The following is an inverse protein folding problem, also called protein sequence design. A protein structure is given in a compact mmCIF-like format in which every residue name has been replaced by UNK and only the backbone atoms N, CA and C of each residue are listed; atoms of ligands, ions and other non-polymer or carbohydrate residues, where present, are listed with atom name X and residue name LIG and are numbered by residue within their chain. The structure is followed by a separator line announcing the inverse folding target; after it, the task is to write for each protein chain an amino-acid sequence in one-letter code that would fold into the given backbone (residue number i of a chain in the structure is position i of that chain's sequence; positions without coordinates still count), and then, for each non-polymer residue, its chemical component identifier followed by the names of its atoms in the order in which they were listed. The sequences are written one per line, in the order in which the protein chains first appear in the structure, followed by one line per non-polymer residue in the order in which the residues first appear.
data_IF_359837306915
#
_entry.id   IF_359837306915
#
_cell.length_a   1.000
_cell.length_b   1.000
_cell.length_c   1.000
_cell.angle_alpha   90.00
_cell.angle_beta   90.00
_cell.angle_gamma   90.00
#
_symmetry.space_group_name_H-M   'P 1'
#
loop_
_entity.id
_entity.type
_entity.pdbx_description
1 polymer ?
#
# COMPACT_ATOMS: atom_id res chain seq x y z
N UNK A 1 -10.37 -21.83 10.63
CA UNK A 1 -11.17 -22.36 9.43
C UNK A 1 -11.12 -21.58 8.49
N UNK A 2 -11.04 -21.98 6.95
CA UNK A 2 -10.91 -21.28 5.81
C UNK A 2 -11.96 -20.86 5.39
N UNK A 3 -12.94 -19.93 5.76
CA UNK A 3 -14.02 -19.82 5.14
C UNK A 3 -14.24 -19.40 4.23
N UNK A 4 -15.12 -19.01 3.44
CA UNK A 4 -14.89 -19.05 1.87
C UNK A 4 -14.34 -17.58 1.75
N UNK A 5 -12.99 -17.77 1.33
CA UNK A 5 -12.16 -16.47 1.42
C UNK A 5 -12.64 -15.88 -0.40
N UNK A 6 -13.57 -16.53 -1.16
CA UNK A 6 -14.16 -16.50 -2.63
C UNK A 6 -15.29 -15.50 -2.79
N UNK A 7 -15.71 -14.74 -1.54
CA UNK A 7 -16.52 -13.24 -1.72
C UNK A 7 -16.09 -11.79 -1.20
N UNK A 8 -14.54 -12.13 -0.89
CA UNK A 8 -13.71 -10.85 -0.94
C UNK A 8 -13.93 -10.13 -2.08
N UNK A 9 -13.91 -8.72 -2.42
CA UNK A 9 -13.44 -7.90 -3.48
C UNK A 9 -12.00 -7.43 -3.23
N UNK A 10 -11.05 -8.08 -1.85
CA UNK A 10 -10.07 -7.58 -2.02
C UNK A 10 -8.40 -8.39 -2.73
N UNK A 11 -7.64 -7.90 -3.11
CA UNK A 11 -6.58 -8.29 -3.95
C UNK A 11 -6.16 -9.68 -2.90
N UNK A 12 -6.05 -10.79 -3.75
CA UNK A 12 -5.33 -12.14 -2.58
C UNK A 12 -4.22 -11.86 -3.04
N UNK A 13 -3.17 -12.48 -2.04
CA UNK A 13 -1.79 -12.21 -2.33
C UNK A 13 -1.46 -13.62 -1.68
N UNK A 14 0.16 -14.23 -2.52
CA UNK A 14 0.42 -14.95 -1.85
C UNK A 14 2.11 -14.96 -1.89
N UNK A 15 2.94 -15.71 -1.56
CA UNK A 15 3.65 -15.75 -1.53
C UNK A 15 4.70 -17.70 -1.69
N UNK A 16 5.30 -17.85 -2.80
CA UNK A 16 5.50 -18.72 -2.83
C UNK A 16 7.62 -18.79 -3.79
N UNK A 17 8.28 -19.28 -2.69
CA UNK A 17 9.96 -19.04 -3.72
C UNK A 17 10.43 -18.05 -3.59
N UNK A 18 10.55 -17.43 -2.75
CA UNK A 18 11.02 -15.56 -3.01
C UNK A 18 9.93 -14.79 -4.10
N UNK A 19 9.00 -15.26 -4.38
CA UNK A 19 7.88 -14.52 -5.41
C UNK A 19 6.83 -14.07 -4.67
N UNK A 20 5.91 -13.25 -4.27
CA UNK A 20 5.21 -12.62 -4.02
C UNK A 20 4.27 -12.13 -5.34
N UNK A 21 3.25 -12.82 -5.07
CA UNK A 21 2.17 -13.03 -6.21
C UNK A 21 0.92 -11.61 -5.96
N UNK A 22 0.34 -10.97 -5.89
CA UNK A 22 -1.24 -10.43 -6.17
C UNK A 22 -1.93 -10.53 -7.16
N UNK A 23 -2.85 -11.08 -6.89
CA UNK A 23 -4.23 -11.10 -7.89
C UNK A 23 -5.22 -11.02 -7.53
N UNK A 24 -6.09 -10.03 -8.36
CA UNK A 24 -7.27 -9.49 -8.85
C UNK A 24 -8.09 -11.08 -8.15
N UNK A 25 -9.04 -10.36 -6.93
CA UNK A 25 -10.34 -11.24 -6.62
C UNK A 25 -10.85 -12.27 -7.18
N UNK A 26 -11.40 -13.53 -6.85
CA UNK A 26 -12.30 -14.03 -8.09
C UNK A 26 -13.85 -13.61 -8.04
N UNK A 27 -13.93 -13.24 -7.18
CA UNK A 27 -15.52 -12.53 -7.31
C UNK A 27 -15.15 -11.10 -8.00
N UNK A 28 -14.19 -10.71 -7.62
CA UNK A 28 -13.96 -9.55 -8.49
C UNK A 28 -14.18 -9.85 -10.20
N UNK A 29 -13.71 -10.79 -10.31
CA UNK A 29 -13.11 -11.34 -11.72
C UNK A 29 -14.60 -11.81 -12.14
N UNK A 30 -15.85 -12.75 -11.60
CA UNK A 30 -16.54 -12.62 -11.78
C UNK A 30 -17.64 -11.54 -12.44
N UNK A 31 -17.60 -10.58 -11.27
CA UNK A 31 -18.33 -9.38 -11.31
C UNK A 31 -17.73 -8.35 -12.61
N UNK A 32 -16.27 -8.64 -13.12
CA UNK A 32 -16.27 -7.77 -14.46
C UNK A 32 -16.15 -9.07 -15.16
N UNK A 33 -16.83 -9.90 -15.64
CA UNK A 33 -17.26 -11.13 -16.86
C UNK A 33 -15.87 -11.12 -17.39
N UNK A 34 -14.38 -11.56 -16.13
CA UNK A 34 -13.27 -11.18 -16.89
C UNK A 34 -12.62 -10.31 -17.63
N UNK A 35 -13.11 -9.74 -18.07
CA UNK A 35 -13.01 -8.07 -18.36
C UNK A 35 -11.70 -7.62 -17.96
N UNK A 36 -11.62 -7.70 -16.55
CA UNK A 36 -10.58 -6.89 -15.61
C UNK A 36 -9.47 -8.07 -14.82
N UNK A 37 -8.71 -8.05 -15.21
CA UNK A 37 -7.90 -8.74 -14.44
C UNK A 37 -6.37 -8.66 -14.08
N UNK A 38 -5.83 -8.23 -12.88
CA UNK A 38 -4.50 -7.42 -12.43
C UNK A 38 -3.45 -8.49 -11.47
N UNK A 39 -2.46 -8.67 -12.39
CA UNK A 39 -1.07 -9.79 -11.40
C UNK A 39 -0.14 -8.70 -11.43
N UNK A 40 0.49 -8.81 -9.88
CA UNK A 40 1.85 -8.27 -9.72
C UNK A 40 2.61 -9.29 -9.29
N UNK A 41 3.70 -9.09 -9.58
CA UNK A 41 4.59 -10.92 -9.47
C UNK A 41 5.83 -9.83 -9.08
N UNK A 42 5.95 -10.27 -7.81
CA UNK A 42 7.74 -9.34 -7.11
C UNK A 42 8.39 -10.73 -6.73
N UNK A 43 9.43 -10.45 -7.44
CA UNK A 43 10.30 -11.74 -7.56
C UNK A 43 12.02 -11.69 -6.97
N UNK A 44 11.98 -11.73 -6.01
CA UNK A 44 13.36 -11.76 -5.16
C UNK A 44 14.73 -11.81 -5.53
N UNK A 45 14.63 -12.98 -6.66
CA UNK A 45 15.31 -13.33 -7.50
C UNK A 45 15.75 -13.12 -8.73
N UNK A 46 14.91 -12.78 -9.56
CA UNK A 46 15.32 -11.76 -10.68
C UNK A 46 15.47 -10.29 -10.22
N UNK A 47 14.87 -9.85 -9.11
CA UNK A 47 14.91 -8.26 -8.65
C UNK A 47 14.56 -7.56 -9.88
N UNK A 48 13.15 -8.22 -10.01
CA UNK A 48 11.76 -7.55 -11.34
C UNK A 48 10.69 -7.29 -9.95
N UNK A 49 9.67 -6.20 -11.02
CA UNK A 49 8.44 -6.09 -10.48
C UNK A 49 7.76 -6.39 -11.73
N UNK A 50 7.04 -7.55 -12.13
CA UNK A 50 6.10 -7.52 -13.38
C UNK A 50 4.73 -7.12 -13.12
N UNK A 51 4.30 -6.10 -13.56
CA UNK A 51 2.63 -5.78 -13.48
C UNK A 51 2.54 -5.96 -15.00
N UNK A 52 0.95 -6.94 -14.54
CA UNK A 52 0.53 -7.45 -15.87
C UNK A 52 -1.11 -6.94 -15.60
N UNK A 53 -1.58 -6.44 -16.39
CA UNK A 53 -2.59 -5.71 -16.28
C UNK A 53 -3.79 -6.16 -17.93
N UNK A 54 -4.49 -7.31 -17.71
CA UNK A 54 -6.00 -7.51 -19.04
C UNK A 54 -7.27 -6.47 -18.58
N UNK A 55 -6.61 -5.87 -19.93
CA UNK A 55 -8.11 -5.31 -20.25
C UNK A 55 -8.81 -5.73 -21.00
N UNK A 56 -10.19 -5.87 -21.22
CA UNK A 56 -10.79 -6.93 -21.96
C UNK A 56 -10.03 -8.02 -22.49
N UNK A 57 -10.90 -8.64 -23.08
CA UNK A 57 -10.47 -9.76 -23.64
C UNK A 57 -8.74 -10.00 -24.90
N UNK A 58 -9.09 -8.53 -25.11
CA UNK A 58 -7.59 -8.32 -26.18
C UNK A 58 -6.44 -7.77 -25.58
N UNK A 59 -6.93 -6.94 -25.34
CA UNK A 59 -5.46 -5.83 -24.67
C UNK A 59 -4.57 -6.61 -23.20
N UNK A 60 -3.95 -6.50 -23.23
CA UNK A 60 -2.65 -7.18 -22.62
C UNK A 60 -1.54 -5.81 -22.36
N UNK A 61 -1.63 -5.30 -21.17
CA UNK A 61 -0.17 -4.56 -21.07
C UNK A 61 0.19 -4.90 -20.10
N UNK A 62 1.83 -5.06 -20.29
CA UNK A 62 2.71 -5.59 -19.30
C UNK A 62 3.74 -4.64 -18.77
N UNK A 63 4.46 -3.87 -17.90
CA UNK A 63 5.13 -3.67 -17.39
C UNK A 63 6.29 -3.88 -16.18
N UNK A 64 7.07 -4.15 -16.78
CA UNK A 64 8.75 -4.59 -16.03
C UNK A 64 9.49 -3.78 -14.89
N UNK A 65 9.32 -3.78 -13.58
CA UNK A 65 10.27 -2.27 -12.87
C UNK A 65 11.44 -3.12 -12.35
N UNK A 66 12.38 -2.76 -12.57
CA UNK A 66 13.89 -3.33 -12.32
C UNK A 66 13.41 -2.58 -10.11
N UNK A 67 14.25 -4.06 -8.94
CA UNK A 67 13.94 -3.39 -7.80
C UNK A 67 14.68 -2.02 -7.72
N UNK A 68 15.88 -1.59 -8.63
CA UNK A 68 16.75 -0.12 -8.45
C UNK A 68 16.25 0.75 -8.59
N UNK A 69 14.98 1.08 -9.19
CA UNK A 69 14.42 2.08 -9.58
C UNK A 69 12.93 2.14 -8.51
N UNK A 70 12.63 1.48 -7.63
CA UNK A 70 12.15 1.54 -6.12
C UNK A 70 12.42 2.57 -5.49
N UNK A 71 11.65 3.45 -5.31
CA UNK A 71 12.17 4.27 -4.03
C UNK A 71 11.74 4.33 -2.99
N UNK A 72 10.63 3.94 -2.75
CA UNK A 72 9.41 3.92 -1.38
C UNK A 72 8.46 2.66 -1.98
N UNK A 73 7.97 2.31 -0.82
CA UNK A 73 6.64 2.08 -0.82
C UNK A 73 5.71 3.16 -0.29
N UNK A 74 4.57 3.50 -1.02
CA UNK A 74 3.41 4.36 -0.30
C UNK A 74 2.44 3.48 -0.07
N UNK A 75 2.13 4.18 1.16
CA UNK A 75 0.50 3.36 1.74
C UNK A 75 -0.19 4.39 2.18
N UNK A 76 -0.71 4.28 1.61
CA UNK A 76 -2.25 5.56 1.68
C UNK A 76 -3.68 4.92 2.21
N UNK A 77 -4.59 5.32 3.04
CA UNK A 77 -5.47 5.39 3.79
C UNK A 77 -6.71 6.69 3.61
N UNK A 78 -7.51 5.68 2.75
CA UNK A 78 -8.87 6.86 2.53
C UNK A 78 -10.39 6.30 3.21
N UNK A 79 -11.06 7.29 3.19
CA UNK A 79 -12.18 6.90 3.06
C UNK A 79 -13.50 7.94 2.91
N UNK A 80 -14.39 7.01 2.54
CA UNK A 80 -15.40 7.95 1.36
C UNK A 80 -16.76 7.30 2.17
N UNK A 81 -17.57 8.56 2.82
CA UNK A 81 -18.84 8.12 3.06
C UNK A 81 -20.05 8.22 2.24
N UNK A 82 -20.69 7.06 2.54
CA UNK A 82 -21.40 6.04 0.88
C UNK A 82 -23.10 6.42 1.68
N UNK A 83 -22.93 6.65 3.00
CA UNK A 83 -24.49 7.23 3.26
C UNK A 83 -24.36 7.92 5.00
N UNK A 84 -25.01 9.17 4.81
CA UNK A 84 -24.57 10.21 5.85
C UNK A 84 -26.23 10.07 5.75
N UNK A 85 -27.07 10.17 7.46
CA UNK A 85 -28.10 10.49 7.58
C UNK A 85 -27.97 11.55 8.49
N UNK A 86 -29.34 12.08 8.51
CA UNK A 86 -29.53 13.52 9.21
C UNK A 86 -30.35 12.79 10.97
N UNK A 87 -29.47 12.95 11.86
CA UNK A 87 -30.38 12.40 13.18
C UNK A 87 -31.54 13.60 13.68
N UNK A 88 -32.30 13.21 14.40
CA UNK A 88 -33.50 14.10 14.58
C UNK A 88 -33.23 15.45 14.82
N UNK A 89 -32.01 15.50 15.85
CA UNK A 89 -31.40 17.14 16.03
C UNK A 89 -30.89 17.57 15.07
N UNK A 90 -31.10 17.18 13.61
CA UNK A 90 -30.04 18.30 12.54
C UNK A 90 -28.28 17.59 12.46
N UNK A 91 -28.34 16.51 12.94
CA UNK A 91 -26.51 16.41 13.19
C UNK A 91 -26.55 15.64 12.17
N UNK A 92 -25.68 15.35 11.04
CA UNK A 92 -25.34 14.46 9.98
C UNK A 92 -24.52 13.90 10.83
N UNK A 93 -24.77 12.45 10.87
CA UNK A 93 -24.25 10.83 10.97
C UNK A 93 -23.61 10.22 10.07
N UNK A 94 -22.68 9.89 9.63
CA UNK A 94 -22.15 9.15 8.55
C UNK A 94 -22.47 7.46 9.16
N UNK A 95 -23.31 6.79 8.05
CA UNK A 95 -23.30 5.70 8.37
C UNK A 95 -23.14 4.64 8.30
N UNK A 96 -22.31 4.81 6.97
CA UNK A 96 -21.77 4.10 6.42
C UNK A 96 -20.17 4.59 5.95
N UNK A 97 -19.25 3.99 6.10
CA UNK A 97 -17.97 4.54 5.29
C UNK A 97 -17.31 3.40 3.99
N UNK A 98 -16.92 3.65 3.11
CA UNK A 98 -15.76 2.72 2.43
C UNK A 98 -14.88 2.91 2.58
N UNK A 99 -13.67 2.25 3.04
CA UNK A 99 -12.42 2.47 3.93
C UNK A 99 -11.48 1.77 2.57
N UNK A 100 -10.56 2.23 2.00
CA UNK A 100 -9.61 2.07 1.38
C UNK A 100 -8.09 2.39 1.56
N UNK A 101 -7.15 1.30 1.55
CA UNK A 101 -6.18 0.95 1.90
C UNK A 101 -5.53 0.91 0.23
N UNK A 102 -4.54 1.81 -0.18
CA UNK A 102 -3.60 2.01 -1.33
C UNK A 102 -2.46 1.76 -1.36
N UNK A 103 -1.92 0.52 -1.67
CA UNK A 103 -0.24 0.27 -1.89
C UNK A 103 0.08 0.65 -2.93
N UNK A 104 0.90 1.53 -3.30
CA UNK A 104 2.11 2.08 -4.03
C UNK A 104 3.13 1.61 -4.14
N UNK A 105 4.21 1.55 -5.49
CA UNK A 105 5.34 1.95 -5.26
C UNK A 105 5.45 3.44 -5.74
N UNK A 106 6.83 4.26 -5.25
CA UNK A 106 7.28 5.50 -5.81
C UNK A 106 8.54 5.04 -6.32
N UNK A 107 8.35 5.25 -7.61
CA UNK A 107 9.86 5.16 -8.51
C UNK A 107 10.54 6.46 -8.26
N UNK A 108 12.16 5.84 -8.72
CA UNK A 108 13.04 6.83 -8.64
C UNK A 108 13.61 8.08 -9.64
N UNK A 109 12.76 8.97 -9.87
CA UNK A 109 13.30 10.28 -10.68
C UNK A 109 13.89 9.82 -11.53
N UNK A 110 13.69 10.54 -13.32
CA UNK A 110 14.31 10.07 -13.61
C UNK A 110 15.20 10.84 -13.94
N UNK A 111 16.97 10.41 -14.34
CA UNK A 111 18.13 11.28 -14.32
C UNK A 111 18.09 12.63 -14.65
N UNK A 112 17.52 12.85 -15.90
CA UNK A 112 16.86 14.09 -16.10
C UNK A 112 16.29 14.92 -15.56
N UNK A 113 15.80 14.96 -14.71
CA UNK A 113 15.02 15.61 -13.81
C UNK A 113 16.36 16.44 -12.82
N UNK A 114 15.87 17.72 -12.23
CA UNK A 114 16.74 18.09 -11.69
C UNK A 114 16.27 17.95 -9.86
N UNK A 115 17.21 17.57 -9.03
CA UNK A 115 16.24 17.34 -7.31
C UNK A 115 15.96 17.84 -7.03
N UNK A 116 15.95 19.56 -7.54
CA UNK A 116 14.78 20.76 -7.01
C UNK A 116 13.63 20.26 -7.25
N UNK A 117 13.04 19.43 -8.37
CA UNK A 117 11.96 19.20 -8.97
C UNK A 117 11.07 17.87 -8.97
N UNK A 118 12.48 17.17 -8.24
CA UNK A 118 12.32 15.40 -8.08
C UNK A 118 10.70 15.07 -7.51
N UNK A 119 10.23 16.30 -6.73
CA UNK A 119 8.98 15.48 -6.18
C UNK A 119 7.94 15.79 -7.00
N UNK A 120 8.14 16.64 -7.69
CA UNK A 120 6.69 17.35 -8.66
C UNK A 120 6.56 15.86 -9.79
N UNK A 121 7.64 14.98 -9.93
CA UNK A 121 7.64 13.82 -11.03
C UNK A 121 8.18 12.93 -10.42
N UNK A 122 7.67 12.60 -9.26
CA UNK A 122 7.46 11.22 -8.68
C UNK A 122 6.70 10.19 -9.42
N UNK A 123 6.93 9.44 -10.13
CA UNK A 123 5.65 8.01 -10.54
C UNK A 123 4.93 7.42 -9.49
N UNK A 124 3.97 7.51 -9.02
CA UNK A 124 3.50 6.71 -7.70
C UNK A 124 3.18 5.72 -9.05
N UNK A 125 3.08 4.42 -8.68
CA UNK A 125 2.79 3.33 -9.60
C UNK A 125 1.87 2.41 -8.33
N UNK A 126 0.78 2.54 -8.21
CA UNK A 126 -0.05 1.59 -7.52
C UNK A 126 -0.23 0.23 -8.22
N UNK A 127 0.09 -0.65 -7.03
CA UNK A 127 0.26 -1.79 -6.97
C UNK A 127 -1.50 -2.76 -6.26
N UNK A 128 -1.90 -2.35 -5.69
CA UNK A 128 -2.96 -3.30 -5.03
C UNK A 128 -3.87 -2.09 -4.35
N UNK A 129 -5.19 -2.21 -4.08
CA UNK A 129 -6.29 -1.53 -3.27
C UNK A 129 -6.96 -2.36 -2.62
N UNK A 130 -7.12 -2.34 -1.89
CA UNK A 130 -7.93 -3.21 -0.30
C UNK A 130 -9.10 -2.36 -0.38
N UNK A 131 -10.46 -2.32 -0.21
CA UNK A 131 -11.71 -1.40 -0.32
C UNK A 131 -12.29 -2.67 0.23
N UNK A 132 -13.11 -2.34 1.69
CA UNK A 132 -14.33 -2.47 2.08
C UNK A 132 -15.55 -1.86 3.08
N UNK A 133 -16.10 -2.26 3.34
CA UNK A 133 -16.73 -1.75 4.56
C UNK A 133 -16.47 -1.03 5.35
N UNK A 134 -16.11 -0.02 6.19
CA UNK A 134 -15.92 0.87 7.74
C UNK A 134 -16.82 -0.31 8.25
N UNK A 135 -16.59 0.06 9.52
CA UNK A 135 -17.79 -0.70 10.78
C UNK A 135 -18.46 0.91 10.97
N UNK A 136 -19.77 0.79 9.79
CA UNK A 136 -20.62 1.29 9.49
C UNK A 136 -21.82 0.00 10.29
N UNK A 137 -22.77 0.34 11.49
CA UNK A 137 -23.44 -0.85 11.69
C UNK A 137 -24.63 -1.52 11.36
N UNK A 138 -24.96 -0.72 10.23
CA UNK A 138 -25.89 -1.08 9.07
C UNK A 138 -25.59 -1.49 7.78
N UNK A 139 -25.34 -3.09 7.45
CA UNK A 139 -25.95 -3.56 6.68
C UNK A 139 -25.44 -5.19 6.33
N UNK A 140 -26.30 -6.66 6.51
CA UNK A 140 -25.76 -7.00 6.95
C UNK A 140 -25.74 -7.36 4.66
N UNK A 141 -25.16 -7.07 4.28
CA UNK A 141 -24.31 -7.30 2.94
C UNK A 141 -24.08 -8.87 2.78
N UNK A 142 -24.18 -10.10 2.21
CA UNK A 142 -23.80 -11.00 2.32
C UNK A 142 -22.30 -11.38 1.55
N UNK A 143 -21.71 -9.69 0.90
CA UNK A 143 -20.32 -10.17 1.00
C UNK A 143 -19.30 -9.59 2.48
N UNK A 144 -18.60 -10.51 2.26
CA UNK A 144 -17.96 -10.22 4.00
C UNK A 144 -16.73 -8.87 3.35
N UNK A 145 -17.51 -7.73 3.96
CA UNK A 145 -16.53 -6.62 3.45
C UNK A 145 -15.90 -6.38 4.65
N UNK A 146 -16.03 -6.73 6.11
CA UNK A 146 -15.26 -6.43 7.33
C UNK A 146 -14.11 -6.56 7.55
N UNK A 147 -13.50 -5.60 8.03
CA UNK A 147 -12.72 -5.25 8.86
C UNK A 147 -10.81 -5.95 8.76
N UNK A 148 -10.89 -6.95 7.35
CA UNK A 148 -9.71 -7.48 7.76
C UNK A 148 -8.65 -6.88 6.39
N UNK A 149 -9.22 -5.64 5.70
CA UNK A 149 -8.63 -5.27 4.53
C UNK A 149 -7.44 -4.07 4.91
N UNK A 150 -7.36 -3.97 5.96
CA UNK A 150 -6.08 -3.01 6.86
C UNK A 150 -5.25 -4.42 7.18
N UNK A 151 -5.62 -5.27 7.82
CA UNK A 151 -5.23 -6.46 8.26
C UNK A 151 -3.89 -6.80 6.91
N UNK A 152 -4.85 -7.41 6.01
CA UNK A 152 -4.64 -7.37 4.90
C UNK A 152 -3.60 -7.32 3.88
N UNK A 153 -3.73 -5.79 4.37
CA UNK A 153 -2.77 -4.31 3.40
C UNK A 153 -1.65 -4.45 4.08
N UNK A 154 -1.47 -3.97 5.46
CA UNK A 154 -0.75 -4.79 6.15
C UNK A 154 0.23 -5.63 6.12
N UNK A 155 -0.47 -6.88 5.88
CA UNK A 155 0.51 -7.53 5.95
C UNK A 155 1.46 -7.84 4.27
N UNK A 156 0.68 -7.08 3.39
CA UNK A 156 1.20 -7.37 2.10
C UNK A 156 2.12 -6.32 2.11
N UNK A 157 2.32 -5.07 2.49
CA UNK A 157 3.25 -4.19 2.80
C UNK A 157 4.27 -4.77 3.46
N UNK A 158 4.62 -4.92 4.45
CA UNK A 158 5.67 -5.55 5.69
C UNK A 158 6.46 -7.01 4.66
N UNK A 159 4.92 -7.60 3.72
CA UNK A 159 6.33 -8.68 2.70
C UNK A 159 6.25 -8.00 1.49
N UNK A 160 6.14 -7.27 0.94
CA UNK A 160 6.42 -6.74 -0.43
C UNK A 160 7.84 -5.82 0.47
N UNK A 161 7.92 -4.56 1.36
CA UNK A 161 8.91 -4.20 2.13
C UNK A 161 10.14 -5.18 2.30
N UNK A 162 10.14 -6.20 3.16
CA UNK A 162 10.97 -7.49 3.37
C UNK A 162 11.13 -8.01 2.13
N UNK A 163 10.58 -8.05 0.71
CA UNK A 163 11.27 -8.23 -0.42
C UNK A 163 11.96 -7.36 -1.70
N UNK A 164 11.35 -6.17 -1.19
CA UNK A 164 12.50 -5.40 -1.93
C UNK A 164 13.44 -4.05 -1.41
N UNK A 165 13.21 -5.06 0.00
CA UNK A 165 14.57 -3.90 1.04
C UNK A 165 14.87 -2.26 0.75
N UNK A 166 13.34 -1.89 0.54
CA UNK A 166 12.60 -0.46 0.67
C UNK A 166 12.07 -0.64 2.08
N UNK A 167 11.87 0.27 2.85
CA UNK A 167 10.31 0.98 3.72
C UNK A 167 9.42 1.74 3.15
N UNK A 168 8.27 1.81 4.24
CA UNK A 168 7.24 2.99 3.59
C UNK A 168 7.40 4.15 4.23
N UNK A 169 6.62 4.93 3.91
CA UNK A 169 6.06 6.40 3.88
C UNK A 169 7.70 7.25 3.49
N UNK A 170 7.52 8.42 3.42
CA UNK A 170 8.12 9.09 3.26
C UNK A 170 9.24 9.63 3.89
N UNK A 171 10.54 9.36 3.92
CA UNK A 171 11.90 9.72 4.78
C UNK A 171 11.45 10.97 5.48
N UNK A 172 11.58 11.17 6.89
CA UNK A 172 12.03 12.32 7.56
C UNK A 172 12.96 13.13 7.02
N UNK A 173 12.85 14.57 6.66
CA UNK A 173 14.04 14.84 6.40
C UNK A 173 14.80 14.73 7.34
N UNK A 174 16.18 15.38 7.04
CA UNK A 174 17.36 15.22 8.01
C UNK A 174 16.73 16.23 8.72
N UNK A 175 16.67 16.28 10.02
CA UNK A 175 16.15 17.24 11.01
C UNK A 175 17.45 17.14 12.09
N UNK A 176 18.25 18.46 12.29
CA UNK A 176 19.14 18.42 13.51
C UNK A 176 18.54 19.11 14.83
N UNK A 177 18.91 18.38 15.85
CA UNK A 177 18.25 18.92 17.09
C UNK A 177 19.54 20.47 17.27
N UNK A 178 19.22 21.18 18.56
CA UNK A 178 19.70 22.15 19.10
C UNK A 178 20.93 22.90 18.86
N UNK A 179 21.70 21.41 18.97
CA UNK A 179 23.23 21.06 19.03
C UNK A 179 23.86 20.68 17.68
N UNK A 180 22.99 21.30 16.37
CA UNK A 180 23.26 20.86 14.73
C UNK A 180 23.77 19.37 14.40
N UNK A 181 23.04 18.33 16.15
CA UNK A 181 23.29 16.76 15.06
C UNK A 181 22.14 16.64 14.98
N UNK A 182 22.48 15.36 14.53
CA UNK A 182 21.66 14.52 13.75
C UNK A 182 21.44 13.44 13.84
N UNK A 183 20.26 12.89 13.73
CA UNK A 183 19.76 11.80 14.66
C UNK A 183 19.06 10.77 13.54
N UNK A 184 19.95 9.38 13.56
CA UNK A 184 19.26 8.37 12.87
C UNK A 184 19.43 6.73 13.48
N UNK A 185 18.32 6.04 12.99
CA UNK A 185 18.05 5.08 13.47
C UNK A 185 19.37 4.19 13.39
N UNK A 186 19.97 3.34 14.76
CA UNK A 186 21.03 2.65 14.78
C UNK A 186 20.56 1.00 14.05
N UNK A 187 19.46 0.68 13.79
CA UNK A 187 18.91 -0.12 13.15
C UNK A 187 18.77 -0.26 11.94
N UNK A 188 18.06 0.47 11.04
CA UNK A 188 17.69 0.89 9.72
C UNK A 188 18.30 1.78 8.87
N UNK A 189 19.18 3.20 10.15
CA UNK A 189 20.16 3.84 9.90
C UNK A 189 19.18 5.29 8.78
N UNK A 190 17.75 4.86 9.37
CA UNK A 190 16.88 6.47 8.69
C UNK A 190 17.07 7.44 9.72
N UNK A 191 16.52 8.62 9.37
CA UNK A 191 16.67 9.56 9.60
C UNK A 191 15.59 9.76 11.15
N UNK A 192 15.91 10.03 11.84
CA UNK A 192 14.89 10.03 12.80
C UNK A 192 14.45 11.66 13.55
N UNK A 193 13.09 11.47 14.57
CA UNK A 193 13.46 13.42 15.05
C UNK A 193 14.53 13.41 15.93
N UNK A 194 14.64 14.71 15.99
CA UNK A 194 16.05 15.41 17.02
C UNK A 194 15.69 15.10 18.37
N UNK A 195 15.33 13.53 19.00
CA UNK A 195 15.05 13.15 20.36
C UNK A 195 15.45 11.75 20.84
N UNK A 196 15.84 10.93 21.60
CA UNK A 196 15.90 10.01 21.99
C UNK A 196 14.86 9.07 22.02
N UNK A 197 14.74 7.95 21.76
CA UNK A 197 13.60 7.87 21.65
C UNK A 197 13.18 6.25 20.18
N UNK A 198 12.29 6.10 19.78
CA UNK A 198 12.38 4.13 18.90
C UNK A 198 11.98 4.94 17.85
N UNK A 199 12.57 4.57 16.63
CA UNK A 199 12.22 4.75 15.13
C UNK A 199 10.95 4.61 14.44
N UNK A 200 10.66 6.00 13.98
CA UNK A 200 9.22 5.30 13.42
C UNK A 200 9.12 4.30 12.43
N UNK A 201 9.60 3.71 11.76
CA UNK A 201 10.02 3.31 10.61
C UNK A 201 9.74 1.07 11.11
N UNK A 202 10.90 1.47 11.93
CA UNK A 202 11.37 0.13 12.42
C UNK A 202 11.36 -0.36 14.21
N UNK A 203 11.04 0.79 15.39
CA UNK A 203 11.16 0.57 16.33
C UNK A 203 12.73 0.50 16.78
N UNK A 204 13.39 0.62 16.06
CA UNK A 204 14.83 0.60 16.82
C UNK A 204 15.06 1.94 17.85
N UNK A 205 16.37 1.61 17.88
CA UNK A 205 16.87 3.26 19.10
C UNK A 205 17.38 3.80 18.13
N UNK A 206 16.97 5.08 18.32
CA UNK A 206 17.72 6.39 17.78
C UNK A 206 19.07 6.70 18.64
N UNK A 207 20.16 7.19 17.56
CA UNK A 207 21.10 7.68 18.38
C UNK A 207 21.31 8.67 17.35
N UNK A 208 22.86 9.41 17.94
CA UNK A 208 23.48 10.38 17.33
C UNK A 208 24.37 9.97 16.47
N UNK A 209 24.37 10.49 15.39
CA UNK A 209 25.37 10.40 14.27
C UNK A 209 26.56 11.35 14.93
#
# INVERSE_FOLDING_TARGET
MSGLRLLTLAPQFREADGVLILRTSVLARILTLGLYRREVKVDRKARYITIEHRLAWFHRRSRLIPFRHVHRIDYDYDSTATSVSRGWHGEAHIENEVETFTVSLVLRPREDVPSSHADLYEEKLELARFSGDGTGTSVRSAIDLHGSQESLSKAYVDRLSALLGVGFGMELPAMTDAGGQRWACTACGRNGPPRPGKCYYCGGALARS
#
